data_IF_387088045558
#
_entry.id   IF_387088045558
#
_cell.length_a   1.000
_cell.length_b   1.000
_cell.length_c   1.000
_cell.angle_alpha   90.00
_cell.angle_beta   90.00
_cell.angle_gamma   90.00
#
_symmetry.space_group_name_H-M   'P 1'
#
loop_
_entity.id
_entity.type
_entity.pdbx_description
1 polymer ?
#
# COMPACT_ATOMS: atom_id res chain seq x y z
N UNK A 1 -6.96 -14.41 -16.94
CA UNK A 1 -7.95 -15.61 -16.04
C UNK A 1 -6.47 -16.13 -15.52
N UNK A 2 -5.92 -15.34 -14.86
CA UNK A 2 -4.58 -15.99 -14.35
C UNK A 2 -4.62 -17.04 -13.07
N UNK A 3 -5.70 -17.69 -12.55
CA UNK A 3 -6.41 -18.90 -12.20
C UNK A 3 -5.72 -20.38 -12.31
N UNK A 4 -5.33 -20.64 -13.99
CA UNK A 4 -5.14 -21.41 -14.48
C UNK A 4 -3.75 -21.17 -14.86
N UNK A 5 -3.17 -20.11 -14.78
CA UNK A 5 -1.81 -19.90 -15.09
C UNK A 5 -0.99 -20.30 -13.38
N UNK A 6 -1.74 -19.84 -12.66
CA UNK A 6 -1.23 -20.24 -10.90
C UNK A 6 -1.73 -21.78 -10.55
N UNK A 7 -2.72 -22.08 -11.02
CA UNK A 7 -2.46 -24.05 -10.95
C UNK A 7 -1.62 -24.56 -11.94
N UNK A 8 -1.02 -23.92 -12.69
CA UNK A 8 0.29 -24.76 -13.34
C UNK A 8 1.17 -24.20 -12.98
N UNK A 9 1.21 -23.30 -12.10
CA UNK A 9 2.51 -22.89 -10.59
C UNK A 9 2.92 -23.75 -9.83
N UNK A 10 1.74 -24.36 -9.46
CA UNK A 10 1.95 -25.21 -8.23
C UNK A 10 0.78 -24.70 -7.13
N UNK A 11 -0.09 -23.74 -7.66
CA UNK A 11 -1.34 -23.19 -6.85
C UNK A 11 -2.22 -24.70 -6.17
N UNK A 12 -2.23 -24.92 -5.26
CA UNK A 12 -3.06 -26.04 -4.38
C UNK A 12 -3.81 -25.48 -3.74
N UNK A 13 -4.65 -24.06 -4.08
CA UNK A 13 -5.50 -23.44 -3.23
C UNK A 13 -5.85 -22.63 -4.06
N UNK A 14 -7.39 -22.05 -4.80
CA UNK A 14 -8.08 -20.81 -5.24
C UNK A 14 -8.93 -20.54 -4.23
N UNK A 15 -8.78 -18.81 -4.93
CA UNK A 15 -9.77 -18.21 -3.80
C UNK A 15 -11.04 -17.25 -5.18
N UNK A 16 -12.06 -17.91 -5.45
CA UNK A 16 -12.75 -17.29 -6.67
C UNK A 16 -14.10 -16.52 -6.29
N UNK A 17 -14.29 -15.62 -7.09
CA UNK A 17 -15.96 -15.16 -6.55
C UNK A 17 -17.30 -16.37 -7.57
N UNK A 18 -16.27 -17.02 -8.60
CA UNK A 18 -17.18 -17.80 -9.28
C UNK A 18 -16.42 -19.18 -10.03
N UNK A 19 -16.65 -20.36 -9.89
CA UNK A 19 -16.39 -21.36 -11.04
C UNK A 19 -15.85 -22.59 -10.05
N UNK A 20 -15.17 -23.73 -10.42
CA UNK A 20 -14.81 -24.33 -10.02
C UNK A 20 -13.44 -24.93 -10.56
N UNK A 21 -12.73 -25.31 -9.84
CA UNK A 21 -10.80 -25.50 -10.77
C UNK A 21 -10.58 -27.07 -10.01
N UNK A 22 -9.71 -27.63 -10.75
CA UNK A 22 -8.73 -28.73 -10.37
C UNK A 22 -8.03 -29.25 -9.15
N UNK A 23 -8.30 -28.01 -8.12
CA UNK A 23 -7.33 -27.62 -6.96
C UNK A 23 -8.63 -27.33 -5.52
N UNK A 24 -8.25 -27.63 -4.30
CA UNK A 24 -9.08 -26.55 -3.97
C UNK A 24 -9.79 -25.23 -3.41
N UNK A 25 -11.02 -25.48 -4.26
CA UNK A 25 -11.48 -24.18 -4.10
C UNK A 25 -12.45 -23.53 -3.23
N UNK A 26 -12.64 -22.06 -2.51
CA UNK A 26 -13.17 -21.37 -1.77
C UNK A 26 -13.80 -20.13 -3.04
N UNK A 27 -15.23 -20.38 -2.72
CA UNK A 27 -16.03 -19.61 -3.30
C UNK A 27 -16.05 -18.10 -2.31
N UNK A 28 -16.17 -16.70 -2.97
CA UNK A 28 -16.38 -15.80 -1.92
C UNK A 28 -16.80 -14.87 -2.94
N UNK A 29 -17.85 -13.76 -2.15
CA UNK A 29 -18.28 -12.98 -2.69
C UNK A 29 -17.33 -11.86 -3.16
N UNK A 30 -16.40 -11.67 -3.13
CA UNK A 30 -15.67 -10.33 -3.22
C UNK A 30 -13.89 -11.16 -3.03
N UNK A 31 -13.05 -10.97 -3.46
CA UNK A 31 -12.09 -11.93 -3.78
C UNK A 31 -10.84 -10.75 -3.04
N UNK A 32 -11.33 -9.30 -3.79
CA UNK A 32 -10.39 -8.13 -2.66
C UNK A 32 -10.53 -8.18 -1.39
N UNK A 33 -11.44 -8.19 -0.88
CA UNK A 33 -12.18 -8.29 0.34
C UNK A 33 -11.92 -9.02 1.24
N UNK A 34 -12.26 -10.30 0.59
CA UNK A 34 -11.38 -11.47 1.21
C UNK A 34 -9.71 -11.50 1.35
N UNK A 35 -8.78 -11.11 0.40
CA UNK A 35 -7.66 -10.39 0.68
C UNK A 35 -6.93 -10.00 1.70
N UNK A 36 -8.05 -8.56 1.92
CA UNK A 36 -7.86 -7.38 2.87
C UNK A 36 -7.34 -8.31 4.31
N UNK A 37 -8.67 -9.21 4.37
CA UNK A 37 -9.43 -9.88 5.93
C UNK A 37 -8.21 -10.74 5.84
N UNK A 38 -7.57 -12.03 4.87
CA UNK A 38 -6.58 -12.45 5.36
C UNK A 38 -5.46 -11.87 5.77
N UNK A 39 -4.65 -11.21 4.96
CA UNK A 39 -3.96 -9.76 5.12
C UNK A 39 -3.79 -9.36 6.36
N UNK A 40 -4.96 -8.83 7.22
CA UNK A 40 -4.96 -8.27 8.03
C UNK A 40 -4.89 -9.29 9.03
N UNK A 41 -5.22 -10.34 9.14
CA UNK A 41 -5.18 -11.99 9.93
C UNK A 41 -3.86 -12.11 10.11
N UNK A 42 -2.97 -12.09 8.71
CA UNK A 42 -1.91 -12.77 8.59
C UNK A 42 -0.53 -12.16 9.41
N UNK A 43 -0.68 -10.76 8.89
CA UNK A 43 -0.06 -9.38 9.17
C UNK A 43 0.19 -8.53 10.27
N UNK A 44 -1.20 -8.14 10.74
CA UNK A 44 -1.73 -7.27 11.66
C UNK A 44 -0.61 -7.12 13.04
N UNK A 45 -0.61 -8.45 13.65
CA UNK A 45 0.35 -8.48 14.76
C UNK A 45 1.83 -8.39 14.37
N UNK A 46 2.51 -8.65 13.46
CA UNK A 46 3.60 -8.38 13.03
C UNK A 46 4.03 -6.62 12.75
N UNK A 47 3.30 -6.37 12.46
CA UNK A 47 3.60 -5.17 11.62
C UNK A 47 3.20 -4.36 12.52
N UNK A 48 1.77 -3.88 13.44
CA UNK A 48 1.50 -3.30 14.18
C UNK A 48 2.27 -2.22 14.71
N UNK A 49 3.44 -2.62 14.98
CA UNK A 49 4.42 -1.83 15.69
C UNK A 49 5.13 -0.66 14.86
N UNK A 50 4.68 -1.02 13.67
CA UNK A 50 5.57 0.31 12.87
C UNK A 50 4.50 1.51 12.86
N UNK A 51 4.98 2.37 12.90
CA UNK A 51 4.35 3.59 12.94
C UNK A 51 4.36 4.08 10.91
N UNK A 52 3.29 4.37 10.80
CA UNK A 52 2.80 4.83 9.38
C UNK A 52 2.12 6.06 9.01
N UNK A 53 3.13 5.83 7.97
CA UNK A 53 2.96 8.18 7.44
C UNK A 53 2.89 8.10 6.09
N UNK A 54 1.24 8.49 5.68
CA UNK A 54 0.78 8.38 4.18
C UNK A 54 0.72 9.63 3.75
N UNK A 55 1.31 9.67 2.65
CA UNK A 55 1.26 10.99 2.20
C UNK A 55 0.83 11.13 0.96
N UNK A 56 -0.33 12.01 0.59
CA UNK A 56 -1.04 12.12 -0.28
C UNK A 56 -1.28 14.10 -1.11
N UNK A 57 -1.55 14.06 -2.37
CA UNK A 57 -1.23 15.59 -2.80
C UNK A 57 -1.37 14.90 -4.50
N UNK A 58 -1.32 16.25 -5.16
CA UNK A 58 -1.22 16.27 -6.73
C UNK A 58 0.26 16.79 -7.04
N UNK A 59 1.44 17.08 -6.50
CA UNK A 59 2.69 17.43 -6.26
C UNK A 59 3.26 17.64 -4.90
N UNK A 60 4.77 16.98 -5.31
CA UNK A 60 5.85 17.09 -3.77
C UNK A 60 5.40 16.02 -3.04
N UNK A 61 4.50 14.70 -3.50
CA UNK A 61 4.85 13.74 -2.87
C UNK A 61 6.07 12.78 -2.42
N UNK A 62 6.99 12.32 -3.47
CA UNK A 62 8.42 12.04 -3.25
C UNK A 62 8.89 13.06 -2.96
N UNK A 63 8.84 14.38 -3.30
CA UNK A 63 9.96 15.16 -2.51
C UNK A 63 10.56 14.84 -0.85
N UNK A 64 8.67 15.61 -0.46
CA UNK A 64 8.48 15.30 1.24
C UNK A 64 8.49 14.04 1.73
N UNK A 65 7.93 13.28 0.92
CA UNK A 65 8.12 11.64 1.55
C UNK A 65 9.94 11.17 2.15
N UNK A 66 11.04 11.68 1.03
CA UNK A 66 11.80 11.19 1.35
C UNK A 66 12.77 11.99 1.99
N UNK A 67 12.25 13.48 2.15
CA UNK A 67 12.80 14.63 2.98
C UNK A 67 12.79 13.66 4.36
N UNK A 68 10.76 13.08 5.22
CA UNK A 68 11.29 12.75 5.92
C UNK A 68 11.42 11.74 6.38
N UNK A 69 11.58 11.04 5.64
CA UNK A 69 12.98 9.71 5.45
C UNK A 69 13.91 9.74 6.11
N UNK A 70 14.59 10.78 5.07
CA UNK A 70 16.09 11.40 5.75
C UNK A 70 16.18 12.21 6.95
N UNK A 71 15.23 12.90 6.81
CA UNK A 71 14.98 13.71 8.43
C UNK A 71 14.78 12.67 9.92
N UNK A 72 14.08 12.08 9.54
CA UNK A 72 14.25 10.26 10.15
C UNK A 72 15.37 9.66 10.67
N UNK A 73 16.02 9.30 9.79
CA UNK A 73 17.59 8.75 9.69
C UNK A 73 18.61 9.43 10.68
N UNK A 74 18.38 10.33 9.94
CA UNK A 74 19.35 11.44 10.51
C UNK A 74 18.83 12.09 12.28
N UNK A 75 18.16 11.95 12.86
CA UNK A 75 17.76 11.52 13.58
C UNK A 75 17.74 10.76 14.65
N UNK A 76 18.56 9.26 14.08
CA UNK A 76 18.74 8.04 14.68
C UNK A 76 17.21 7.38 14.57
N UNK A 77 16.23 7.93 13.89
CA UNK A 77 15.15 6.98 14.17
C UNK A 77 15.05 6.26 12.76
N UNK A 78 15.35 5.05 12.94
CA UNK A 78 14.55 4.14 11.76
C UNK A 78 13.65 4.24 10.97
N UNK A 79 13.84 5.16 9.43
CA UNK A 79 12.60 4.97 8.82
C UNK A 79 12.95 4.49 7.51
N UNK A 80 12.06 3.56 6.99
CA UNK A 80 11.76 3.54 5.55
C UNK A 80 11.19 4.14 4.81
N UNK A 81 11.25 4.45 3.52
CA UNK A 81 10.81 4.86 2.59
C UNK A 81 10.21 4.12 1.17
N UNK A 82 8.87 4.20 1.16
CA UNK A 82 8.03 3.79 0.03
C UNK A 82 7.66 4.22 -1.40
N UNK A 83 7.89 4.57 -2.34
CA UNK A 83 6.91 5.64 -3.26
C UNK A 83 7.78 5.79 -5.13
N UNK A 84 7.83 6.08 -5.23
CA UNK A 84 7.99 6.47 -6.83
C UNK A 84 9.49 6.39 -7.29
N UNK A 85 10.36 6.39 -6.02
CA UNK A 85 11.71 6.00 -6.36
C UNK A 85 12.30 5.33 -5.91
N UNK A 86 11.34 4.18 -5.74
CA UNK A 86 11.60 3.03 -5.16
C UNK A 86 11.07 2.78 -3.53
N UNK A 87 11.82 1.45 -2.85
CA UNK A 87 11.94 0.95 -1.47
C UNK A 87 12.79 1.42 -1.08
N UNK A 88 13.25 1.66 0.11
CA UNK A 88 14.53 2.70 0.79
C UNK A 88 14.48 2.07 2.35
N UNK A 89 15.40 1.98 2.75
CA UNK A 89 15.56 1.74 4.54
C UNK A 89 17.17 2.43 4.78
N UNK A 90 17.81 1.87 4.81
CA UNK A 90 19.42 2.77 4.76
C UNK A 90 19.47 3.66 3.70
N UNK A 91 19.87 2.33 2.35
CA UNK A 91 19.92 2.83 1.19
C UNK A 91 18.42 2.13 -0.13
N UNK A 92 18.89 2.46 -0.98
CA UNK A 92 17.78 1.67 -1.86
C UNK A 92 17.76 0.34 -1.69
N UNK A 93 17.03 -0.28 -1.61
CA UNK A 93 16.88 -2.05 -1.23
C UNK A 93 16.42 -2.78 -2.84
N UNK A 94 15.15 -1.80 -3.00
CA UNK A 94 14.96 -2.23 -5.04
C UNK A 94 14.01 -0.56 -5.55
N UNK A 95 14.02 -1.43 -6.70
CA UNK A 95 12.84 -0.26 -7.48
C UNK A 95 11.44 -1.24 -7.30
N UNK A 96 10.48 -0.19 -7.50
CA UNK A 96 8.65 -0.41 -7.61
C UNK A 96 8.18 -0.25 -8.61
N UNK A 97 7.20 -0.97 -8.71
CA UNK A 97 6.97 -0.94 -9.82
C UNK A 97 5.87 0.23 -10.36
N UNK A 98 5.08 0.16 -9.16
CA UNK A 98 4.00 1.85 -9.12
C UNK A 98 4.82 2.17 -7.77
N UNK A 99 3.97 3.59 -7.75
CA UNK A 99 4.38 4.86 -6.62
C UNK A 99 3.82 4.16 -5.23
N UNK A 100 2.57 3.20 -5.57
CA UNK A 100 2.18 2.96 -4.05
C UNK A 100 1.77 1.53 -4.91
N UNK A 101 2.55 0.48 -4.34
CA UNK A 101 2.77 -0.85 -4.54
C UNK A 101 1.34 -1.57 -4.71
N UNK A 102 0.98 -2.67 -5.11
CA UNK A 102 -0.23 -3.61 -4.93
C UNK A 102 -0.20 -4.08 -3.32
N UNK A 103 -1.38 -4.59 -2.93
CA UNK A 103 -1.79 -4.34 -1.31
C UNK A 103 -0.81 -5.87 -0.80
N UNK A 104 -0.81 -7.03 -1.49
CA UNK A 104 0.14 -8.01 -0.85
C UNK A 104 1.33 -7.42 -0.99
N UNK A 105 2.40 -6.81 -1.63
CA UNK A 105 3.24 -6.76 -2.13
C UNK A 105 3.72 -5.54 -0.58
N UNK A 106 3.03 -4.30 -0.57
CA UNK A 106 2.86 -3.29 0.73
C UNK A 106 2.67 -4.15 1.94
N UNK A 107 2.04 -5.30 1.82
CA UNK A 107 2.72 -5.93 3.45
C UNK A 107 3.67 -6.29 3.36
N UNK A 108 4.12 -7.57 2.37
CA UNK A 108 5.43 -7.87 1.98
C UNK A 108 6.77 -6.90 2.59
N UNK A 109 6.76 -5.52 1.98
CA UNK A 109 7.68 -4.50 2.55
C UNK A 109 7.35 -4.02 3.64
N UNK A 110 6.32 -3.85 3.73
CA UNK A 110 5.95 -3.92 5.71
C UNK A 110 6.64 -4.50 6.54
N UNK A 111 6.31 -6.00 6.50
CA UNK A 111 7.33 -7.42 7.37
C UNK A 111 8.70 -7.22 6.83
N UNK A 112 8.97 -6.79 5.68
CA UNK A 112 10.86 -6.81 5.86
C UNK A 112 11.29 -5.88 6.57
N UNK A 113 10.53 -4.32 6.53
CA UNK A 113 10.96 -3.04 7.64
C UNK A 113 10.85 -3.59 8.98
N UNK A 114 9.64 -4.65 8.97
CA UNK A 114 9.73 -5.30 10.79
C UNK A 114 10.97 -5.83 10.83
N UNK A 115 11.16 -6.69 9.91
CA UNK A 115 12.87 -7.71 10.07
C UNK A 115 14.02 -6.84 9.98
N UNK A 116 14.04 -5.55 9.87
CA UNK A 116 15.36 -4.97 10.30
C UNK A 116 15.13 -3.56 11.39
N UNK A 117 14.30 -3.80 12.02
CA UNK A 117 14.13 -2.94 13.00
C UNK A 117 14.12 -1.80 12.32
N UNK A 118 13.03 -1.07 11.42
CA UNK A 118 12.32 0.10 11.22
C UNK A 118 11.24 -0.05 12.51
N UNK A 119 11.26 1.79 12.54
CA UNK A 119 10.10 2.16 13.65
C UNK A 119 8.52 2.84 12.86
N UNK A 120 9.69 3.99 11.52
CA UNK A 120 8.83 4.60 11.18
C UNK A 120 8.60 4.23 9.16
N UNK A 121 7.33 3.70 9.02
CA UNK A 121 7.46 3.73 7.07
C UNK A 121 7.19 5.06 6.87
N UNK A 122 7.29 6.05 5.65
CA UNK A 122 6.44 7.11 5.08
C UNK A 122 6.16 6.81 3.80
N UNK A 123 5.20 6.67 3.59
CA UNK A 123 4.89 6.24 1.64
C UNK A 123 4.14 7.17 1.26
N UNK A 124 4.17 7.17 -0.22
CA UNK A 124 3.09 8.06 -1.25
C UNK A 124 2.27 7.33 -1.78
N UNK A 125 0.87 8.03 -1.06
CA UNK A 125 -0.38 7.63 -1.28
C UNK A 125 -0.65 8.21 -2.76
N UNK A 126 -0.60 7.54 -3.90
CA UNK A 126 -1.12 8.02 -4.91
C UNK A 126 -2.61 7.80 -4.89
N UNK A 127 -3.38 8.64 -5.77
CA UNK A 127 -4.68 8.80 -6.07
C UNK A 127 -5.29 7.50 -6.74
N UNK A 128 -4.95 7.04 -7.36
CA UNK A 128 -4.98 5.50 -7.93
C UNK A 128 -4.93 4.36 -7.36
N UNK A 129 -3.72 4.53 -6.56
CA UNK A 129 -3.61 3.43 -5.10
C UNK A 129 -4.94 3.40 -3.92
N UNK A 130 -5.35 4.88 -4.37
CA UNK A 130 -6.44 4.66 -3.41
C UNK A 130 -7.73 4.47 -3.92
N UNK A 131 -7.79 4.52 -5.39
CA UNK A 131 -9.36 4.22 -5.64
C UNK A 131 -9.23 2.72 -5.96
N UNK A 132 -7.98 2.30 -6.33
CA UNK A 132 -7.74 0.64 -5.79
C UNK A 132 -8.03 -0.03 -4.65
N UNK A 133 -7.75 0.67 -3.61
CA UNK A 133 -7.87 0.35 -2.60
C UNK A 133 -6.59 -0.72 -1.92
N UNK A 134 -5.42 -0.04 -2.06
CA UNK A 134 -4.19 -1.28 -2.38
C UNK A 134 -3.72 -0.78 -0.88
N UNK A 135 -4.24 0.10 -0.53
CA UNK A 135 -3.74 0.69 0.78
C UNK A 135 -4.93 0.46 2.22
N UNK A 136 -6.23 -0.46 1.67
CA UNK A 136 -7.17 -0.71 2.72
C UNK A 136 -6.86 -2.06 3.70
N UNK A 137 -6.90 -1.74 5.27
CA UNK A 137 -6.61 -2.36 5.62
C UNK A 137 -5.46 -2.23 6.82
N UNK A 138 -4.42 -0.86 5.86
CA UNK A 138 -3.56 -0.34 7.35
C UNK A 138 -4.42 0.58 8.05
N UNK A 139 -3.63 0.89 9.03
CA UNK A 139 -4.08 2.05 10.05
C UNK A 139 -2.61 2.95 10.16
N UNK A 140 -2.72 4.18 9.43
CA UNK A 140 -2.11 5.14 9.30
C UNK A 140 -1.70 6.05 10.54
N UNK A 141 -0.47 6.14 11.04
CA UNK A 141 -0.33 7.19 12.52
C UNK A 141 -0.57 8.65 11.78
N UNK A 142 -0.08 9.23 10.63
CA UNK A 142 0.16 10.16 10.52
C UNK A 142 -0.47 10.18 8.76
N UNK A 143 -1.92 11.17 8.47
CA UNK A 143 -1.85 11.41 6.81
C UNK A 143 -0.94 13.15 6.48
N UNK A 144 -0.46 13.04 5.81
CA UNK A 144 -0.44 14.47 5.08
C UNK A 144 -0.97 14.46 3.89
N UNK A 145 -1.36 16.02 3.75
CA UNK A 145 -2.18 16.18 2.39
C UNK A 145 -1.25 17.75 1.65
N UNK A 146 -0.50 17.63 0.84
CA UNK A 146 0.17 18.22 0.27
C UNK A 146 -0.29 20.02 -0.62
N UNK A 147 -0.99 19.30 -1.67
CA UNK A 147 -1.75 19.77 -2.48
C UNK A 147 -3.26 18.99 -3.47
N UNK A 148 -3.40 19.70 -4.15
CA UNK A 148 -4.66 20.03 -5.07
C UNK A 148 -4.56 20.49 -6.31
N UNK A 149 -4.31 20.12 -7.45
CA UNK A 149 -4.48 20.61 -8.67
C UNK A 149 -4.76 19.59 -10.05
N UNK A 150 -5.28 20.27 -11.31
CA UNK A 150 -5.70 19.71 -11.94
C UNK A 150 -4.72 18.25 -12.41
N UNK A 151 -4.97 17.28 -12.24
CA UNK A 151 -4.61 16.08 -12.81
C UNK A 151 -5.29 14.71 -13.01
N UNK A 152 -4.48 13.88 -13.71
CA UNK A 152 -5.25 12.47 -13.80
C UNK A 152 -6.78 12.56 -13.73
N UNK A 153 -7.34 13.59 -14.76
CA UNK A 153 -8.77 13.51 -15.11
C UNK A 153 -9.15 12.51 -16.32
N UNK A 154 -8.09 12.17 -16.83
CA UNK A 154 -8.45 11.03 -17.85
C UNK A 154 -8.60 9.65 -16.74
N UNK A 155 -8.33 9.56 -15.68
CA UNK A 155 -8.64 8.16 -15.40
C UNK A 155 -10.17 8.84 -14.16
N UNK A 156 -10.06 9.80 -13.00
CA UNK A 156 -11.06 9.86 -12.38
C UNK A 156 -12.07 11.16 -12.71
N UNK A 157 -12.09 11.29 -14.05
CA UNK A 157 -13.43 11.69 -14.88
C UNK A 157 -13.78 13.53 -14.49
N UNK A 158 -13.40 13.76 -13.50
CA UNK A 158 -13.81 14.87 -12.28
C UNK A 158 -13.00 15.01 -11.43
N UNK A 159 -12.69 16.28 -10.88
CA UNK A 159 -11.92 16.97 -10.01
C UNK A 159 -12.48 16.61 -8.46
N UNK A 160 -13.56 16.38 -8.38
CA UNK A 160 -14.81 15.82 -7.17
C UNK A 160 -14.33 14.52 -6.90
N UNK A 161 -14.65 13.54 -7.66
CA UNK A 161 -13.83 12.11 -7.54
C UNK A 161 -12.25 12.33 -7.34
N UNK A 162 -11.61 13.27 -7.80
CA UNK A 162 -10.13 13.18 -7.65
C UNK A 162 -10.19 13.63 -6.13
N UNK A 163 -10.58 14.45 -5.50
CA UNK A 163 -10.72 14.54 -4.56
C UNK A 163 -11.07 13.57 -3.27
N UNK A 164 -12.40 13.10 -3.69
CA UNK A 164 -12.78 11.98 -3.01
C UNK A 164 -11.89 10.73 -2.54
N UNK A 165 -11.11 10.38 -3.83
CA UNK A 165 -9.70 9.39 -4.02
C UNK A 165 -8.93 9.43 -2.87
N UNK A 166 -8.63 10.88 -2.44
CA UNK A 166 -7.46 11.29 -1.46
C UNK A 166 -7.73 11.35 -0.23
N UNK A 167 -9.04 11.65 -0.16
CA UNK A 167 -9.81 11.48 1.40
C UNK A 167 -9.63 10.28 1.51
N UNK A 168 -9.76 9.26 0.92
CA UNK A 168 -9.79 8.15 1.69
C UNK A 168 -8.62 7.74 2.72
N UNK A 169 -7.68 8.37 2.08
CA UNK A 169 -5.99 8.06 3.27
C UNK A 169 -6.49 8.63 4.59
N UNK A 170 -7.64 9.83 4.92
CA UNK A 170 -7.45 10.49 5.66
C UNK A 170 -8.79 9.25 6.89
N UNK A 171 -9.62 8.96 5.84
CA UNK A 171 -10.34 7.69 6.87
C UNK A 171 -9.89 6.60 7.56
N UNK A 172 -8.69 6.26 6.74
CA UNK A 172 -7.84 5.24 7.77
C UNK A 172 -6.48 5.49 9.08
N UNK A 173 -6.68 7.01 8.81
CA UNK A 173 -5.81 7.75 10.45
C UNK A 173 -6.42 6.95 11.78
N UNK A 174 -5.43 6.26 12.56
CA UNK A 174 -5.64 6.41 13.68
C UNK A 174 -6.24 7.52 14.98
N UNK A 175 -7.14 7.36 15.57
CA UNK A 175 -7.69 8.03 16.36
C UNK A 175 -6.69 8.70 17.65
#
# INVERSE_FOLDING_TARGET
>A
DYINDAIKNGAKKVIAEKGSYEVDTIIVEDTHKYLVKYLKHYYYDKIKHLKLIGMTGTNGKTTTCFLIYQALNKANIKCAYIGTIGFYMDEKVKDLNNTTPDILEMYELLLECVNNNIEYVVMEASSQALDMNRLEGLEFDYAIFSNITQDHLDYHKSMENYVKCKQKLFEDVKN
#
